data_IF_733245559304
#
_entry.id   IF_733245559304
#
_cell.length_a   1.000
_cell.length_b   1.000
_cell.length_c   1.000
_cell.angle_alpha   90.00
_cell.angle_beta   90.00
_cell.angle_gamma   90.00
#
_symmetry.space_group_name_H-M   'P 1'
#
loop_
_entity.id
_entity.type
_entity.pdbx_description
1 polymer ?
#
# COMPACT_ATOMS: atom_id res chain seq x y z
N UNK A 1 5.06 28.37 11.03
CA UNK A 1 5.42 27.26 9.75
C UNK A 1 7.09 27.63 10.40
N UNK A 2 7.91 26.16 11.12
CA UNK A 2 9.11 26.65 11.24
C UNK A 2 10.02 26.35 10.31
N UNK A 3 11.27 26.76 9.94
CA UNK A 3 12.22 27.01 8.82
C UNK A 3 13.00 26.03 8.60
N UNK A 4 12.69 24.70 8.83
CA UNK A 4 13.53 23.56 8.31
C UNK A 4 12.68 22.45 8.27
N UNK A 5 11.88 22.19 7.22
CA UNK A 5 11.05 21.00 6.68
C UNK A 5 11.89 19.82 6.11
N UNK A 6 13.10 19.22 7.02
CA UNK A 6 13.75 18.02 7.08
C UNK A 6 12.69 16.93 6.79
N UNK A 7 12.59 16.07 6.20
CA UNK A 7 11.63 14.86 6.00
C UNK A 7 12.50 13.76 6.67
N UNK A 8 11.57 13.18 7.46
CA UNK A 8 12.96 12.04 8.03
C UNK A 8 12.60 10.60 7.22
N UNK A 9 12.17 10.46 6.70
CA UNK A 9 12.34 9.55 5.69
C UNK A 9 13.23 9.85 4.61
N UNK A 10 14.13 9.08 4.70
CA UNK A 10 15.29 8.69 3.35
C UNK A 10 15.88 7.45 2.59
N UNK A 11 15.19 6.39 2.54
CA UNK A 11 15.31 5.19 2.43
C UNK A 11 14.17 4.88 1.59
N UNK A 12 12.74 4.93 2.06
CA UNK A 12 11.63 4.35 1.29
C UNK A 12 11.00 2.87 1.60
N UNK A 13 12.13 2.52 2.55
CA UNK A 13 11.87 0.96 3.12
C UNK A 13 11.26 0.81 4.15
N UNK A 14 10.93 1.83 5.08
CA UNK A 14 10.05 2.03 6.23
C UNK A 14 8.98 1.56 6.54
N UNK A 15 7.64 1.91 5.73
CA UNK A 15 6.58 1.01 5.51
C UNK A 15 6.86 -0.28 5.23
N UNK A 16 7.73 -0.77 4.46
CA UNK A 16 7.89 -2.44 4.20
C UNK A 16 8.27 -2.93 5.24
N UNK A 17 9.21 -2.71 5.79
CA UNK A 17 10.41 -3.06 6.15
C UNK A 17 9.65 -3.42 8.24
N UNK A 18 9.27 -2.13 8.57
CA UNK A 18 8.65 -2.20 9.86
C UNK A 18 7.14 -2.99 9.64
N UNK A 19 6.19 -2.96 8.52
CA UNK A 19 5.18 -3.52 8.39
C UNK A 19 5.10 -4.67 8.88
N UNK A 20 6.14 -5.40 8.01
CA UNK A 20 6.51 -6.51 7.77
C UNK A 20 7.45 -7.13 8.71
N UNK A 21 7.98 -6.43 10.00
CA UNK A 21 8.42 -6.91 11.14
C UNK A 21 6.95 -7.04 12.70
N UNK A 22 6.16 -6.33 12.18
CA UNK A 22 4.92 -6.57 13.12
C UNK A 22 4.11 -7.54 13.01
N UNK A 23 3.78 -8.09 11.81
CA UNK A 23 2.82 -8.48 11.66
C UNK A 23 3.20 -9.20 10.46
N UNK A 24 2.05 -10.42 9.59
CA UNK A 24 2.74 -11.05 8.32
C UNK A 24 2.37 -9.93 7.08
N UNK A 25 1.08 -9.46 7.68
CA UNK A 25 -0.16 -8.59 6.95
C UNK A 25 -0.35 -7.42 7.26
N UNK A 26 -0.40 -6.69 6.65
CA UNK A 26 -0.94 -4.97 6.40
C UNK A 26 -1.82 -4.86 5.29
N UNK A 27 -2.61 -3.92 5.71
CA UNK A 27 -3.69 -3.30 4.84
C UNK A 27 -3.59 -1.48 4.91
N UNK A 28 -3.47 -1.04 3.85
CA UNK A 28 -3.49 1.18 4.04
C UNK A 28 -4.38 1.24 3.45
N UNK A 29 -5.22 1.90 4.27
CA UNK A 29 -6.38 3.05 3.35
C UNK A 29 -6.06 3.94 3.30
N UNK A 30 -6.13 4.48 1.82
CA UNK A 30 -5.72 6.10 1.92
C UNK A 30 -6.72 6.75 1.47
N UNK A 31 -7.22 7.74 2.06
CA UNK A 31 -8.23 9.31 0.83
C UNK A 31 -7.55 10.38 0.83
N UNK A 32 -7.82 10.93 -0.40
CA UNK A 32 -7.82 12.44 -1.03
C UNK A 32 -9.00 13.03 -1.11
N UNK A 33 -8.75 14.02 -1.83
CA UNK A 33 -9.97 14.87 -2.25
C UNK A 33 -10.72 14.17 -3.23
N UNK A 34 -9.83 13.15 -4.45
CA UNK A 34 -10.31 12.93 -5.69
C UNK A 34 -10.74 11.47 -5.61
N UNK A 35 -10.28 10.84 -5.00
CA UNK A 35 -9.99 8.78 -4.77
C UNK A 35 -10.19 8.29 -3.17
N UNK A 36 -10.49 7.18 -3.15
CA UNK A 36 -9.80 6.15 -2.09
C UNK A 36 -9.16 4.82 -2.45
N UNK A 37 -8.64 4.76 -1.92
CA UNK A 37 -7.30 3.24 -2.19
C UNK A 37 -7.36 2.58 -1.10
N UNK A 38 -7.33 1.36 -1.16
CA UNK A 38 -7.08 0.36 0.00
C UNK A 38 -5.64 -0.74 -1.01
N UNK A 39 -4.77 -0.65 -0.21
CA UNK A 39 -3.73 -1.36 -0.87
C UNK A 39 -3.07 -3.00 0.74
N UNK A 40 -2.87 -4.04 -0.06
CA UNK A 40 -2.86 -5.12 0.80
C UNK A 40 -1.39 -5.52 -0.02
N UNK A 41 -0.47 -5.25 1.38
CA UNK A 41 0.90 -5.87 1.47
C UNK A 41 0.20 -6.96 2.49
N UNK A 42 0.72 -8.61 1.60
CA UNK A 42 0.00 -9.66 2.49
C UNK A 42 1.28 -10.98 2.00
N UNK A 43 1.81 -11.75 3.45
CA UNK A 43 2.71 -12.76 2.96
C UNK A 43 1.40 -13.81 2.91
N UNK A 44 0.04 -13.86 3.44
CA UNK A 44 -0.80 -14.50 3.76
C UNK A 44 -1.14 -14.60 2.42
N UNK A 45 -1.30 -14.04 1.47
CA UNK A 45 -2.14 -13.76 0.27
C UNK A 45 -1.39 -14.64 -0.68
N UNK A 46 0.11 -14.09 -0.71
CA UNK A 46 1.01 -14.50 -2.07
C UNK A 46 1.54 -15.71 -1.42
N UNK A 47 1.45 -16.13 -0.49
CA UNK A 47 1.70 -17.83 -0.11
C UNK A 47 0.29 -18.35 -0.27
N UNK A 48 -0.89 -17.90 -0.32
CA UNK A 48 -1.94 -18.77 -0.98
C UNK A 48 -2.10 -18.93 -2.13
N UNK A 49 -1.98 -17.88 -3.34
CA UNK A 49 -1.93 -17.89 -4.24
C UNK A 49 -0.52 -18.79 -4.89
N UNK A 50 0.39 -19.06 -4.54
CA UNK A 50 1.43 -19.41 -4.64
C UNK A 50 2.47 -18.28 -5.71
N UNK A 51 2.66 -16.97 -4.82
CA UNK A 51 3.12 -16.10 -6.22
C UNK A 51 4.53 -16.54 -6.24
N UNK A 52 4.55 -16.28 -7.42
CA UNK A 52 6.49 -16.05 -7.72
C UNK A 52 7.00 -14.59 -7.40
N UNK A 53 6.47 -13.72 -7.29
CA UNK A 53 6.57 -12.17 -7.14
C UNK A 53 5.75 -11.51 -6.55
N UNK A 54 6.23 -10.45 -5.75
CA UNK A 54 5.81 -9.84 -5.09
C UNK A 54 4.77 -8.87 -5.64
N UNK A 55 3.43 -9.39 -5.33
CA UNK A 55 1.85 -8.82 -5.69
C UNK A 55 1.28 -8.04 -4.95
N UNK A 56 0.75 -6.57 -4.95
CA UNK A 56 0.24 -5.74 -3.97
C UNK A 56 -1.15 -5.61 -4.12
N UNK A 57 -2.56 -6.01 -4.53
CA UNK A 57 -3.13 -5.35 -4.73
C UNK A 57 -3.77 -4.52 -4.05
N UNK A 58 -4.27 -3.68 -5.26
CA UNK A 58 -4.79 -1.80 -4.87
C UNK A 58 -6.44 -1.74 -5.78
N UNK A 59 -7.15 -1.44 -5.14
CA UNK A 59 -8.63 -1.25 -5.17
C UNK A 59 -8.76 0.48 -5.61
N UNK A 60 -9.08 1.10 -5.85
CA UNK A 60 -9.33 2.55 -5.67
C UNK A 60 -10.75 3.14 -6.13
N UNK A 61 -11.50 3.80 -5.84
CA UNK A 61 -12.64 4.21 -6.23
C UNK A 61 -13.29 5.70 -6.02
N UNK A 62 -13.77 6.59 -6.53
CA UNK A 62 -13.56 8.12 -6.40
C UNK A 62 -14.97 7.99 -5.55
N UNK A 63 -14.94 9.27 -5.18
CA UNK A 63 -16.78 9.71 -4.28
C UNK A 63 -17.62 9.28 -5.44
N UNK A 64 -17.53 10.12 -7.04
CA UNK A 64 -18.78 9.91 -7.56
C UNK A 64 -19.46 8.98 -8.34
N UNK A 65 -18.34 7.85 -8.75
CA UNK A 65 -18.19 6.65 -8.94
C UNK A 65 -17.49 6.15 -8.39
N UNK A 66 -18.46 5.02 -7.60
CA UNK A 66 -18.24 3.68 -6.76
C UNK A 66 -17.57 2.84 -7.17
N UNK A 67 -17.52 2.46 -9.02
CA UNK A 67 -16.97 1.46 -9.57
C UNK A 67 -15.65 1.07 -9.05
N UNK A 68 -15.27 0.29 -8.72
CA UNK A 68 -14.01 -0.40 -7.98
C UNK A 68 -13.02 -0.03 -9.22
N UNK A 69 -11.90 -0.21 -9.40
CA UNK A 69 -10.66 -0.09 -10.13
C UNK A 69 -10.11 -1.43 -9.23
N UNK A 70 -9.63 -2.23 -9.69
CA UNK A 70 -8.53 -2.92 -9.53
C UNK A 70 -7.41 -2.92 -10.18
N UNK A 71 -6.59 -2.34 -9.31
CA UNK A 71 -4.82 -2.31 -9.82
C UNK A 71 -4.19 -3.19 -9.23
N UNK A 72 -3.49 -3.81 -9.84
CA UNK A 72 -1.91 -4.74 -9.30
C UNK A 72 -0.48 -4.24 -9.48
N UNK A 73 -0.26 -4.20 -8.89
CA UNK A 73 1.49 -3.48 -8.44
C UNK A 73 2.23 -4.83 -7.79
N UNK A 74 3.41 -4.97 -9.47
CA UNK A 74 4.13 -5.62 -8.97
C UNK A 74 5.37 -4.87 -8.26
N UNK A 75 5.78 -5.66 -7.31
CA UNK A 75 7.54 -5.04 -6.82
C UNK A 75 8.34 -5.74 -7.31
N UNK A 76 9.48 -5.18 -7.64
CA UNK A 76 10.94 -5.69 -7.83
C UNK A 76 11.12 -6.25 -6.90
#
# INVERSE_FOLDING_TARGET
>A
MHPNNVKIGKFGNGFKAGSMRIGDDAMVFTRCKTSTSIGLLSQTYLKAIKAKYVIVPIVTWTPQNKDNILFTAKIK
#
